data_IF_770020835044
#
_entry.id   IF_770020835044
#
_cell.length_a   1.000
_cell.length_b   1.000
_cell.length_c   1.000
_cell.angle_alpha   90.00
_cell.angle_beta   90.00
_cell.angle_gamma   90.00
#
_symmetry.space_group_name_H-M   'P 1'
#
loop_
_entity.id
_entity.type
_entity.pdbx_description
1 polymer ?
#
# COMPACT_ATOMS: atom_id res chain seq x y z
N UNK A 1 9.16 8.71 20.25
CA UNK A 1 10.13 9.79 20.15
C UNK A 1 9.71 10.42 19.02
N UNK A 2 8.77 11.82 18.63
CA UNK A 2 8.57 12.25 17.18
C UNK A 2 9.29 12.65 16.99
N UNK A 3 10.03 12.79 16.06
CA UNK A 3 10.73 13.44 15.17
C UNK A 3 10.57 14.28 14.02
N UNK A 4 10.60 14.94 13.42
CA UNK A 4 10.08 16.66 12.95
C UNK A 4 9.44 15.53 11.67
N UNK A 5 7.72 15.99 11.30
CA UNK A 5 7.03 15.67 10.10
C UNK A 5 7.82 15.54 8.97
N UNK A 6 8.02 14.36 8.03
CA UNK A 6 8.65 14.65 6.49
C UNK A 6 7.44 15.69 6.08
N UNK A 7 7.61 16.55 5.11
CA UNK A 7 6.91 16.94 4.20
C UNK A 7 7.08 16.47 3.23
N UNK A 8 5.59 15.92 2.91
CA UNK A 8 4.75 14.72 1.67
C UNK A 8 5.71 16.03 0.00
N UNK A 9 5.79 16.57 0.08
CA UNK A 9 6.32 17.54 -0.89
C UNK A 9 7.73 17.51 -1.32
N UNK A 10 8.55 16.77 -0.45
CA UNK A 10 10.59 17.00 -0.51
C UNK A 10 10.11 15.55 -1.12
N UNK A 11 9.39 14.34 -1.33
CA UNK A 11 9.40 13.19 -1.87
C UNK A 11 9.00 13.24 -2.96
N UNK A 12 9.39 11.93 -3.57
CA UNK A 12 8.92 11.71 -5.62
C UNK A 12 7.43 10.88 -5.35
N UNK A 13 7.27 10.18 -4.36
CA UNK A 13 6.32 9.12 -4.24
C UNK A 13 5.32 9.62 -3.02
N UNK A 14 3.59 10.55 -3.27
CA UNK A 14 3.37 11.10 -2.37
C UNK A 14 1.73 11.06 -2.25
N UNK A 15 0.65 10.88 -1.70
CA UNK A 15 -0.81 10.67 -1.56
C UNK A 15 -1.05 11.82 -2.76
N UNK A 16 -2.30 11.16 -3.38
CA UNK A 16 -2.81 12.54 -3.84
C UNK A 16 -3.84 13.06 -3.02
N UNK A 17 -4.12 13.05 -1.24
CA UNK A 17 -4.79 14.22 -0.62
C UNK A 17 -4.09 14.43 0.32
N UNK A 18 -2.49 14.43 0.03
CA UNK A 18 -1.70 14.68 1.30
C UNK A 18 -2.07 15.96 1.89
N UNK A 19 -2.32 16.99 0.72
CA UNK A 19 -2.86 18.61 1.64
C UNK A 19 -4.01 18.40 2.09
N UNK A 20 -4.83 17.18 1.84
CA UNK A 20 -6.08 17.39 2.98
C UNK A 20 -5.47 16.90 4.54
N UNK A 21 -4.84 15.81 4.34
CA UNK A 21 -4.04 15.22 5.48
C UNK A 21 -3.35 16.26 6.41
N UNK A 22 -2.41 17.13 5.39
CA UNK A 22 -1.97 18.71 6.12
C UNK A 22 -2.84 19.13 6.84
N UNK A 23 -3.97 19.58 6.30
CA UNK A 23 -5.02 20.50 6.48
C UNK A 23 -5.82 20.00 7.76
N UNK A 24 -5.61 18.60 8.21
CA UNK A 24 -6.37 17.93 9.18
C UNK A 24 -5.12 18.09 10.24
N UNK A 25 -4.09 18.46 10.07
CA UNK A 25 -2.66 18.32 11.37
C UNK A 25 -2.13 16.88 11.02
N UNK A 26 -2.05 15.91 10.10
CA UNK A 26 -1.31 14.64 9.76
C UNK A 26 -0.19 14.88 9.98
N UNK A 27 0.50 13.76 10.70
CA UNK A 27 1.74 13.54 10.85
C UNK A 27 2.64 12.63 10.08
N UNK A 28 3.51 13.07 9.16
CA UNK A 28 4.02 11.70 7.94
C UNK A 28 5.37 11.83 8.26
N UNK A 29 5.71 10.19 8.04
CA UNK A 29 6.88 9.36 8.52
C UNK A 29 6.83 8.79 6.95
N UNK A 30 8.38 8.63 6.29
CA UNK A 30 8.85 7.66 5.39
C UNK A 30 8.23 6.41 4.98
N UNK A 31 7.47 6.03 3.96
CA UNK A 31 7.70 4.58 4.09
C UNK A 31 8.12 4.64 2.44
N UNK A 32 9.34 4.09 2.07
CA UNK A 32 10.13 3.49 1.26
C UNK A 32 10.57 5.25 0.16
N UNK A 33 10.07 5.12 -0.90
CA UNK A 33 10.32 6.54 -1.63
C UNK A 33 9.48 7.41 -1.24
N UNK A 34 8.57 7.22 -0.69
CA UNK A 34 7.41 8.35 0.18
C UNK A 34 6.82 8.77 0.90
N UNK A 35 6.01 9.66 1.18
CA UNK A 35 5.39 10.37 2.36
C UNK A 35 4.37 9.01 3.23
N UNK A 36 4.11 8.46 4.27
CA UNK A 36 2.74 8.04 4.95
C UNK A 36 2.41 9.23 6.06
N UNK A 37 0.31 9.07 6.06
CA UNK A 37 0.41 9.67 7.33
C UNK A 37 0.13 8.70 8.65
N UNK A 38 1.00 8.84 9.80
CA UNK A 38 1.42 8.32 10.62
C UNK A 38 0.18 8.35 11.88
N UNK A 39 -0.39 10.07 11.77
CA UNK A 39 -1.23 10.22 12.78
C UNK A 39 -1.90 11.21 11.70
N UNK A 40 -3.52 11.80 12.67
CA UNK A 40 -4.11 12.41 12.09
C UNK A 40 -4.77 13.52 12.80
N UNK A 41 -4.37 14.58 13.17
CA UNK A 41 -4.76 15.84 14.04
C UNK A 41 -5.46 15.34 15.29
N UNK A 42 -4.71 14.09 16.08
CA UNK A 42 -4.80 13.39 17.95
C UNK A 42 -4.05 12.54 18.17
N UNK A 43 -3.90 12.33 19.28
CA UNK A 43 -3.02 11.11 19.93
C UNK A 43 -3.05 9.62 18.86
N UNK A 44 -2.63 8.83 19.47
CA UNK A 44 -2.88 7.71 18.45
C UNK A 44 -3.77 6.43 19.31
N UNK A 45 -3.77 6.81 20.40
CA UNK A 45 -4.97 6.32 21.48
C UNK A 45 -6.31 6.92 20.96
N UNK A 46 -6.36 8.27 20.70
CA UNK A 46 -7.53 8.96 20.04
C UNK A 46 -7.88 8.06 18.98
N UNK A 47 -7.38 8.25 17.72
CA UNK A 47 -7.73 7.40 16.09
C UNK A 47 -7.90 5.92 16.86
N UNK A 48 -7.13 5.11 17.37
CA UNK A 48 -7.52 3.66 17.90
C UNK A 48 -9.02 4.06 18.30
N UNK A 49 -9.14 4.58 18.68
CA UNK A 49 -10.74 5.14 19.27
C UNK A 49 -11.76 5.21 18.19
N UNK A 50 -11.37 5.73 17.68
CA UNK A 50 -12.12 6.72 16.36
C UNK A 50 -12.72 4.95 15.53
N UNK A 51 -11.43 4.94 15.56
CA UNK A 51 -10.92 4.05 14.44
C UNK A 51 -12.29 2.61 14.70
N UNK A 52 -12.65 2.18 16.14
CA UNK A 52 -13.83 1.26 16.98
C UNK A 52 -14.84 1.64 16.00
N UNK A 53 -15.24 2.86 15.79
CA UNK A 53 -16.54 3.53 15.02
C UNK A 53 -16.25 2.76 13.35
N UNK A 54 -15.68 4.05 12.71
CA UNK A 54 -15.23 3.47 11.39
C UNK A 54 -13.87 4.46 11.12
N UNK A 55 -12.63 3.90 10.60
CA UNK A 55 -11.68 4.11 10.43
C UNK A 55 -11.23 4.73 8.91
N UNK A 56 -10.68 5.77 8.38
CA UNK A 56 -10.19 5.59 7.13
C UNK A 56 -8.72 5.92 6.97
N UNK A 57 -8.18 5.11 6.04
CA UNK A 57 -6.60 5.41 6.26
C UNK A 57 -6.41 5.59 4.77
N UNK A 58 -5.23 6.45 4.22
CA UNK A 58 -4.36 6.46 2.87
C UNK A 58 -3.70 5.62 3.07
N UNK A 59 -3.61 4.69 2.48
CA UNK A 59 -2.43 3.37 1.60
C UNK A 59 -2.34 3.79 0.03
N UNK A 60 -2.33 4.82 -0.04
CA UNK A 60 -2.37 5.35 -1.88
C UNK A 60 -0.74 5.40 -2.30
N UNK A 61 0.14 5.88 -0.91
CA UNK A 61 1.78 5.76 -1.48
C UNK A 61 1.95 3.50 -1.19
N UNK A 62 1.44 2.95 -0.93
CA UNK A 62 1.73 1.56 -1.25
C UNK A 62 2.71 1.11 -2.36
N UNK A 63 3.80 0.45 -2.56
CA UNK A 63 3.94 -0.03 -3.54
C UNK A 63 2.97 -1.11 -4.64
N UNK A 64 2.72 -1.20 -5.92
CA UNK A 64 1.70 -1.20 -6.53
C UNK A 64 2.41 -1.67 -7.71
N UNK A 65 2.09 -2.68 -8.46
CA UNK A 65 2.38 -3.13 -9.73
C UNK A 65 0.90 -4.26 -10.36
N UNK A 66 1.10 -3.82 -11.74
CA UNK A 66 -0.04 -4.56 -12.43
C UNK A 66 0.24 -5.29 -13.25
N UNK A 67 -0.51 -6.35 -13.60
CA UNK A 67 0.29 -7.35 -15.12
C UNK A 67 -1.18 -7.24 -15.73
N UNK A 68 -0.74 -7.15 -17.48
CA UNK A 68 -2.28 -7.48 -18.09
C UNK A 68 -1.13 -8.29 -18.92
N UNK A 69 -2.43 -9.58 -19.97
CA UNK A 69 -1.58 -10.13 -21.25
C UNK A 69 -2.02 -11.28 -20.99
N UNK A 70 -2.25 -12.36 -21.99
CA UNK A 70 -3.25 -13.66 -22.46
C UNK A 70 -2.50 -14.85 -21.37
N UNK A 71 -0.88 -14.29 -20.78
CA UNK A 71 -0.13 -15.20 -20.19
C UNK A 71 0.11 -14.56 -18.92
N UNK A 72 -0.36 -13.96 -18.44
CA UNK A 72 -0.20 -13.09 -17.15
C UNK A 72 -0.80 -13.57 -16.02
N UNK A 73 -1.42 -14.37 -15.38
CA UNK A 73 -1.48 -15.35 -14.60
C UNK A 73 -0.77 -16.23 -14.84
N UNK A 74 0.02 -17.19 -15.80
CA UNK A 74 0.77 -18.24 -15.77
C UNK A 74 1.92 -17.92 -15.35
N UNK A 75 2.57 -16.71 -16.21
CA UNK A 75 3.68 -15.74 -15.89
C UNK A 75 3.91 -15.64 -14.18
N UNK A 76 3.05 -14.84 -13.52
CA UNK A 76 2.75 -14.85 -11.92
C UNK A 76 3.17 -15.93 -11.04
N UNK A 77 2.55 -17.28 -11.71
CA UNK A 77 2.59 -18.52 -11.38
C UNK A 77 4.29 -18.74 -11.10
N UNK A 78 4.67 -18.72 -12.33
CA UNK A 78 6.27 -18.93 -12.78
C UNK A 78 7.18 -18.16 -11.74
N UNK A 79 6.75 -16.80 -11.24
CA UNK A 79 7.53 -16.10 -10.58
C UNK A 79 7.51 -16.10 -9.24
N UNK A 80 6.39 -17.48 -8.79
CA UNK A 80 6.05 -18.08 -7.32
C UNK A 80 5.19 -17.38 -6.62
N UNK A 81 4.38 -16.21 -7.43
CA UNK A 81 3.09 -15.95 -6.62
C UNK A 81 1.94 -16.90 -6.53
N UNK A 82 1.53 -16.81 -5.24
CA UNK A 82 -0.09 -18.15 -5.11
C UNK A 82 -0.86 -16.76 -5.69
N UNK A 83 -1.46 -17.17 -6.53
CA UNK A 83 -2.41 -17.01 -7.30
C UNK A 83 -3.74 -18.03 -7.49
N UNK A 84 -4.58 -17.87 -7.12
CA UNK A 84 -6.00 -18.96 -7.11
C UNK A 84 -6.96 -18.86 -8.34
N UNK A 85 -7.62 -19.39 -8.71
CA UNK A 85 -8.14 -19.51 -10.08
C UNK A 85 -9.50 -18.28 -9.88
N UNK A 86 -10.12 -17.68 -8.84
CA UNK A 86 -10.87 -17.07 -8.47
C UNK A 86 -10.65 -15.94 -8.92
N UNK A 87 -11.49 -14.49 -9.90
CA UNK A 87 -11.01 -13.58 -10.36
C UNK A 87 -11.95 -12.92 -9.01
N UNK A 88 -11.37 -11.44 -9.14
CA UNK A 88 -11.79 -10.51 -7.98
C UNK A 88 -11.29 -10.75 -6.79
N UNK A 89 -10.83 -11.62 -6.11
CA UNK A 89 -10.51 -12.24 -4.97
C UNK A 89 -8.64 -11.74 -4.64
N UNK A 90 -7.81 -11.23 -3.66
CA UNK A 90 -6.70 -10.96 -2.87
C UNK A 90 -6.54 -12.74 -2.16
N UNK A 91 -5.34 -12.89 -2.85
CA UNK A 91 -4.43 -13.86 -2.45
C UNK A 91 -3.54 -13.57 -1.68
N UNK A 92 -3.14 -13.93 -0.19
CA UNK A 92 -2.20 -13.46 0.48
C UNK A 92 -0.49 -14.26 0.03
N UNK A 93 0.28 -13.27 0.33
CA UNK A 93 1.75 -13.87 -0.33
C UNK A 93 2.33 -14.10 0.98
N UNK A 94 3.53 -14.78 1.32
CA UNK A 94 4.37 -14.87 2.01
C UNK A 94 5.22 -14.16 2.89
N UNK A 95 5.50 -12.47 2.31
CA UNK A 95 5.82 -11.76 2.33
C UNK A 95 5.13 -10.67 3.23
N UNK A 96 3.89 -10.72 3.28
CA UNK A 96 2.34 -10.13 3.20
C UNK A 96 2.01 -9.12 2.15
N UNK A 97 2.56 -9.36 1.09
CA UNK A 97 1.64 -8.70 -0.31
C UNK A 97 0.69 -9.04 -0.55
N UNK A 98 -0.30 -8.43 -1.41
CA UNK A 98 -1.64 -9.42 -1.85
C UNK A 98 -1.39 -9.89 -3.21
N UNK A 99 -1.49 -10.12 -3.59
CA UNK A 99 -2.11 -10.81 -5.71
C UNK A 99 -3.74 -10.47 -5.43
N UNK A 100 -3.98 -9.25 -6.12
CA UNK A 100 -5.59 -9.59 -6.50
C UNK A 100 -5.71 -9.98 -7.77
N UNK A 101 -6.08 -11.43 -7.91
CA UNK A 101 -6.70 -11.96 -9.22
C UNK A 101 -7.80 -10.76 -9.80
N UNK A 102 -7.40 -9.78 -11.02
CA UNK A 102 -9.11 -8.76 -11.73
C UNK A 102 -9.52 -9.82 -12.95
N UNK A 103 -8.88 -10.33 -13.45
CA UNK A 103 -9.36 -11.22 -14.66
C UNK A 103 -8.47 -12.75 -14.96
N UNK A 104 -9.11 -13.09 -15.89
CA UNK A 104 -8.35 -14.35 -16.23
C UNK A 104 -6.73 -13.98 -17.01
N UNK A 105 -6.83 -12.70 -17.60
CA UNK A 105 -5.81 -11.71 -17.84
C UNK A 105 -4.83 -10.40 -16.64
N UNK A 106 -5.57 -10.80 -16.06
CA UNK A 106 -4.88 -9.54 -15.50
C UNK A 106 -4.71 -9.74 -13.74
N UNK A 107 -3.46 -9.11 -13.38
CA UNK A 107 -3.09 -9.13 -11.67
C UNK A 107 -2.49 -7.94 -11.22
N UNK A 108 -3.41 -7.49 -9.89
CA UNK A 108 -2.42 -6.66 -8.82
C UNK A 108 -1.51 -6.98 -8.03
N UNK A 109 -0.48 -6.60 -7.76
CA UNK A 109 0.57 -6.65 -6.52
C UNK A 109 -0.17 -5.63 -5.69
N UNK A 110 -0.14 -6.14 -4.88
CA UNK A 110 0.48 -4.51 -3.76
C UNK A 110 0.98 -5.25 -2.44
N UNK A 111 1.95 -3.87 -2.44
CA UNK A 111 2.99 -4.74 -1.10
C UNK A 111 2.98 -4.29 0.02
N UNK A 112 3.47 -4.71 0.92
CA UNK A 112 2.98 -4.27 2.32
C UNK A 112 3.28 -3.05 3.06
N UNK A 113 2.99 -2.46 4.01
CA UNK A 113 3.44 -1.33 4.38
C UNK A 113 4.38 -1.31 5.29
N UNK A 114 6.17 -0.88 4.99
CA UNK A 114 7.22 -1.58 5.58
C UNK A 114 7.86 -1.59 4.80
N UNK A 115 9.55 -2.01 5.54
CA UNK A 115 10.15 -2.64 4.10
C UNK A 115 10.67 -3.72 3.64
N UNK A 116 9.21 -4.36 3.68
CA UNK A 116 8.59 -5.24 2.41
C UNK A 116 8.33 -5.38 1.23
N UNK A 117 8.40 -4.60 0.51
CA UNK A 117 7.84 -4.44 -0.80
C UNK A 117 8.86 -5.22 -1.71
N UNK A 118 9.34 -6.65 -1.27
CA UNK A 118 9.71 -7.14 -2.09
C UNK A 118 9.42 -8.06 -2.85
N UNK A 119 8.17 -8.22 -2.82
CA UNK A 119 7.63 -9.18 -3.84
C UNK A 119 7.36 -8.09 -5.56
N UNK A 120 7.03 -6.85 -5.42
CA UNK A 120 6.70 -5.76 -5.90
C UNK A 120 8.00 -5.76 -6.38
N UNK A 121 9.38 -4.86 -5.78
CA UNK A 121 10.58 -4.70 -6.24
C UNK A 121 11.26 -5.59 -7.04
N UNK A 122 10.69 -7.07 -6.67
CA UNK A 122 11.38 -8.24 -7.42
C UNK A 122 10.62 -8.31 -9.08
N UNK A 123 9.57 -7.94 -9.11
CA UNK A 123 9.08 -8.01 -10.53
C UNK A 123 8.74 -6.67 -11.57
N UNK A 124 9.13 -5.97 -10.96
CA UNK A 124 9.52 -4.16 -11.47
C UNK A 124 10.20 -4.81 -12.50
#
# INVERSE_FOLDING_TARGET
MTGPSLSPDSVLRRSPVYRELQRLGAVFEALGDGAVAVTVGATAAAEAERARALGLCDLSVLPRAGYKGWAAIDWGRRQGLGIGERNNLAYPQADGALVARLADSEFLVLGPGGRAGATVARLA
#
